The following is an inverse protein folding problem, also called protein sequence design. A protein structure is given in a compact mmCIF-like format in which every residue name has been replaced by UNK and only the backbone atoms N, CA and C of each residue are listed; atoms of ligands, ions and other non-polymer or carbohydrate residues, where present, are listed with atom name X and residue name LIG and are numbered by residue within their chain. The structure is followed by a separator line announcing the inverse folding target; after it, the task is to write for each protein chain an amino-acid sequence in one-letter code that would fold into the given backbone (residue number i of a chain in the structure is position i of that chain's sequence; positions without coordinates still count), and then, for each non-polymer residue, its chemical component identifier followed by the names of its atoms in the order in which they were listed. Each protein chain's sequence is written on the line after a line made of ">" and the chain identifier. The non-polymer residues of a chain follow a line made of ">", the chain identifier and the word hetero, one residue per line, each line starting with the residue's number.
data_IF_605654352768
#
_entry.id   IF_605654352768
#
_cell.length_a   1.000
_cell.length_b   1.000
_cell.length_c   1.000
_cell.angle_alpha   90.00
_cell.angle_beta   90.00
_cell.angle_gamma   90.00
#
_symmetry.space_group_name_H-M   'P 1'
#
loop_
_entity.id
_entity.type
_entity.pdbx_description
1 polymer ?
#
# COMPACT_ATOMS: atom_id res chain seq x y z
N UNK A 1 3.47 5.10 -27.34
CA UNK A 1 2.98 4.55 -26.39
C UNK A 1 3.20 5.42 -25.40
N UNK A 2 3.95 6.27 -25.30
CA UNK A 2 4.54 7.18 -23.94
C UNK A 2 3.54 8.29 -24.15
N UNK A 3 2.91 8.55 -25.06
CA UNK A 3 2.48 10.08 -25.21
C UNK A 3 0.98 9.95 -24.38
N UNK A 4 -0.02 9.00 -24.03
CA UNK A 4 -1.23 8.71 -23.47
C UNK A 4 -1.17 8.99 -21.73
N UNK A 5 0.11 8.73 -21.51
CA UNK A 5 0.05 8.30 -19.69
C UNK A 5 0.52 9.81 -19.31
N UNK A 6 0.76 11.02 -20.14
CA UNK A 6 0.73 12.16 -19.45
C UNK A 6 -0.39 13.28 -19.43
N UNK A 7 -1.39 12.96 -20.17
CA UNK A 7 -2.67 13.29 -20.52
C UNK A 7 -3.76 13.37 -19.57
N UNK A 8 -3.38 12.33 -18.90
CA UNK A 8 -4.46 11.87 -17.62
C UNK A 8 -3.78 12.34 -16.23
N UNK A 9 -2.29 12.34 -16.23
CA UNK A 9 -2.10 12.98 -15.09
C UNK A 9 -1.89 14.29 -15.31
N UNK A 10 -1.94 15.24 -16.03
CA UNK A 10 -3.09 16.32 -16.18
C UNK A 10 -4.01 16.48 -15.83
N UNK A 11 -4.73 15.54 -16.38
CA UNK A 11 -6.65 15.24 -15.92
C UNK A 11 -6.61 15.43 -14.35
N UNK A 12 -5.42 15.00 -13.93
CA UNK A 12 -6.11 14.73 -11.91
C UNK A 12 -5.76 15.80 -11.37
N UNK A 13 -4.58 16.24 -11.90
CA UNK A 13 -3.99 17.69 -11.36
C UNK A 13 -5.10 18.88 -11.28
N UNK A 14 -5.32 19.09 -12.89
CA UNK A 14 -6.50 20.00 -13.46
C UNK A 14 -7.73 19.38 -12.19
N UNK A 15 -8.00 18.44 -11.89
CA UNK A 15 -9.63 18.37 -11.66
C UNK A 15 -9.37 19.04 -9.80
N UNK A 16 -8.19 18.03 -9.39
CA UNK A 16 -7.96 18.58 -8.33
C UNK A 16 -7.56 19.93 -7.96
N UNK A 17 -7.12 20.87 -8.38
CA UNK A 17 -6.75 22.03 -8.55
C UNK A 17 -7.54 22.62 -8.34
N UNK A 18 -8.72 22.46 -9.79
CA UNK A 18 -9.86 22.96 -10.05
C UNK A 18 -10.89 23.07 -8.62
N UNK A 19 -11.40 21.30 -8.37
CA UNK A 19 -12.25 21.53 -7.48
C UNK A 19 -11.73 21.51 -5.59
N UNK A 20 -11.10 21.55 -5.42
CA UNK A 20 -10.05 21.60 -4.04
C UNK A 20 -9.11 22.88 -4.31
N UNK A 21 -9.72 24.12 -4.91
CA UNK A 21 -8.51 25.34 -4.48
C UNK A 21 -8.79 25.70 -3.71
N UNK A 22 -9.76 26.00 -2.49
CA UNK A 22 -9.81 26.45 -1.24
C UNK A 22 -9.16 26.03 -0.46
N UNK A 23 -9.12 24.62 -0.75
CA UNK A 23 -8.26 22.79 0.04
C UNK A 23 -6.34 23.69 0.22
N UNK A 24 -6.15 23.92 -1.30
CA UNK A 24 -4.72 24.22 -1.77
C UNK A 24 -4.21 25.49 -0.94
N UNK A 25 -5.29 26.25 -1.28
CA UNK A 25 -4.78 28.16 -0.61
C UNK A 25 -4.81 27.69 0.66
N UNK A 26 -4.64 26.79 1.54
CA UNK A 26 -4.67 26.83 3.12
C UNK A 26 -3.67 26.12 3.65
N UNK A 27 -2.63 25.84 2.28
CA UNK A 27 -1.36 25.87 2.82
C UNK A 27 -0.39 26.78 3.18
N UNK A 28 0.36 26.56 4.03
CA UNK A 28 1.28 27.70 4.45
C UNK A 28 2.69 27.80 3.50
N UNK A 29 2.76 27.01 2.41
CA UNK A 29 3.92 26.85 1.76
C UNK A 29 3.79 25.94 0.07
N UNK A 30 4.49 26.28 -0.62
CA UNK A 30 4.80 25.58 -1.83
C UNK A 30 5.08 24.43 -2.01
N UNK A 31 5.63 23.75 -0.83
CA UNK A 31 6.16 22.35 -0.34
C UNK A 31 5.19 21.77 0.41
N UNK A 32 4.05 22.94 0.99
CA UNK A 32 2.88 21.75 1.50
C UNK A 32 2.19 21.71 0.42
N UNK A 33 1.55 22.93 -0.41
CA UNK A 33 0.65 23.13 -1.71
C UNK A 33 0.53 20.95 -2.31
N UNK A 34 1.90 21.07 -3.09
CA UNK A 34 2.87 20.29 -3.23
C UNK A 34 1.94 18.65 -2.79
N UNK A 35 2.35 18.79 -1.37
CA UNK A 35 1.81 17.48 -0.64
C UNK A 35 0.42 17.33 -0.31
N UNK A 36 -0.41 18.38 -0.30
CA UNK A 36 -1.63 18.57 -0.29
C UNK A 36 -2.58 17.94 -1.79
N UNK A 37 -1.84 18.55 -2.84
CA UNK A 37 -2.47 17.96 -4.14
C UNK A 37 -2.00 16.62 -4.42
N UNK A 38 -0.82 16.52 -4.03
CA UNK A 38 -0.76 14.99 -4.29
C UNK A 38 -1.72 14.26 -3.39
N UNK A 39 -1.85 14.43 -1.98
CA UNK A 39 -2.81 13.64 -1.26
C UNK A 39 -4.50 13.29 -1.69
N UNK A 40 -4.65 14.50 -2.29
CA UNK A 40 -6.22 14.66 -3.28
C UNK A 40 -5.99 14.18 -3.92
N UNK A 41 -4.89 13.98 -4.85
CA UNK A 41 -5.27 13.01 -6.50
C UNK A 41 -4.98 11.90 -6.01
N UNK A 42 -4.65 11.08 -4.87
CA UNK A 42 -4.56 9.96 -4.68
C UNK A 42 -5.87 9.17 -4.24
N UNK A 43 -6.05 10.50 -2.93
CA UNK A 43 -7.81 10.36 -2.49
C UNK A 43 -9.08 10.28 -3.60
N UNK A 44 -8.80 11.15 -4.67
CA UNK A 44 -9.34 11.10 -5.87
C UNK A 44 -9.61 9.74 -6.80
N UNK A 45 -8.23 9.30 -6.81
CA UNK A 45 -7.76 8.02 -7.63
C UNK A 45 -8.49 6.95 -7.13
N UNK A 46 -8.48 6.85 -5.53
CA UNK A 46 -8.94 6.03 -4.54
C UNK A 46 -10.23 5.44 -5.31
N UNK A 47 -11.21 6.96 -4.93
CA UNK A 47 -12.42 7.17 -5.13
C UNK A 47 -13.16 6.47 -6.44
N UNK A 48 -12.18 7.32 -7.17
CA UNK A 48 -12.68 6.44 -8.89
C UNK A 48 -12.27 4.75 -8.75
N UNK A 49 -11.63 4.27 -8.42
CA UNK A 49 -11.52 2.63 -8.42
C UNK A 49 -12.40 1.88 -7.10
N UNK A 50 -12.74 2.63 -6.70
CA UNK A 50 -13.77 2.47 -5.40
C UNK A 50 -15.07 2.49 -5.95
N UNK A 51 -15.50 3.27 -7.18
CA UNK A 51 -16.63 3.44 -7.69
C UNK A 51 -16.73 2.29 -8.70
N UNK A 52 -15.53 2.71 -9.62
CA UNK A 52 -15.63 1.70 -10.66
C UNK A 52 -15.95 -0.15 -10.42
N UNK A 53 -14.79 -0.86 -9.48
CA UNK A 53 -15.21 -1.89 -8.39
C UNK A 53 -16.70 -2.40 -8.01
N UNK A 54 -16.86 -1.42 -7.41
CA UNK A 54 -18.59 -1.19 -7.20
C UNK A 54 -19.79 -1.71 -8.43
N UNK A 55 -19.36 -1.02 -9.38
CA UNK A 55 -20.24 -1.06 -10.74
C UNK A 55 -20.02 -2.44 -11.33
N UNK A 56 -18.54 -2.78 -10.81
CA UNK A 56 -18.32 -4.58 -11.40
C UNK A 56 -18.96 -5.32 -10.59
N UNK A 57 -19.21 -5.15 -9.16
CA UNK A 57 -20.05 -5.64 -8.56
C UNK A 57 -21.53 -5.74 -8.35
N UNK A 58 -21.77 -5.03 -9.06
CA UNK A 58 -23.58 -4.40 -9.41
C UNK A 58 -23.42 -5.06 -10.50
N UNK A 59 -22.99 -5.10 -11.88
CA UNK A 59 -23.18 -6.06 -13.27
C UNK A 59 -22.95 -7.65 -12.78
N UNK A 60 -21.76 -7.73 -11.53
CA UNK A 60 -21.87 -9.17 -12.09
C UNK A 60 -22.79 -9.70 -10.65
N UNK A 61 -23.55 -8.94 -10.62
CA UNK A 61 -24.92 -9.84 -9.09
C UNK A 61 -24.13 -10.17 -7.62
N UNK A 62 -22.82 -9.14 -7.89
CA UNK A 62 -21.60 -9.51 -6.31
C UNK A 62 -21.43 -8.30 -5.30
N UNK A 63 -23.10 -7.82 -5.13
CA UNK A 63 -22.43 -6.43 -4.97
C UNK A 63 -22.16 -6.42 -3.22
N UNK A 64 -22.96 -7.48 -2.13
CA UNK A 64 -22.13 -7.46 -0.97
C UNK A 64 -21.11 -8.26 -0.92
N UNK A 65 -20.70 -8.97 -1.45
CA UNK A 65 -19.11 -9.57 -1.32
C UNK A 65 -18.06 -8.62 -1.92
N UNK A 66 -18.29 -7.88 -3.21
CA UNK A 66 -17.86 -6.58 -3.74
C UNK A 66 -17.61 -5.64 -2.38
N UNK A 67 -18.57 -5.33 -1.54
CA UNK A 67 -18.17 -4.59 -0.34
C UNK A 67 -17.27 -4.71 0.84
N UNK A 68 -17.95 -6.03 1.13
CA UNK A 68 -16.55 -7.09 1.87
C UNK A 68 -15.57 -6.81 1.32
N UNK A 69 -14.76 -7.18 0.23
CA UNK A 69 -13.87 -7.44 -0.54
C UNK A 69 -13.30 -5.73 -0.27
N UNK A 70 -14.07 -4.70 -0.66
CA UNK A 70 -13.42 -3.11 -0.63
C UNK A 70 -12.97 -2.97 0.46
N UNK A 71 -13.94 -3.20 1.64
CA UNK A 71 -13.59 -2.89 3.52
C UNK A 71 -12.03 -3.60 3.37
N UNK A 72 -11.99 -5.03 3.40
CA UNK A 72 -11.09 -5.91 4.19
C UNK A 72 -9.90 -4.98 2.72
N UNK A 73 -10.11 -5.05 1.46
CA UNK A 73 -9.02 -4.52 0.74
C UNK A 73 -8.13 -2.95 1.11
N UNK A 74 -9.45 -2.42 1.34
CA UNK A 74 -9.11 -1.36 1.26
C UNK A 74 -8.23 -0.39 2.78
N UNK A 75 -8.82 -1.40 4.06
CA UNK A 75 -8.36 -0.57 5.40
C UNK A 75 -7.20 -1.13 5.47
N UNK A 76 -6.39 -2.39 5.09
CA UNK A 76 -4.84 -2.73 5.11
C UNK A 76 -4.27 -2.06 4.25
N UNK A 77 -4.80 -1.58 2.78
CA UNK A 77 -3.82 -0.66 2.08
C UNK A 77 -3.63 0.46 2.01
N UNK A 78 -4.23 1.21 2.97
CA UNK A 78 -4.10 2.70 3.22
C UNK A 78 -2.91 2.72 3.87
N UNK A 79 -2.25 1.46 4.50
CA UNK A 79 -1.28 1.48 5.97
C UNK A 79 -0.31 0.46 5.49
N UNK A 80 -0.61 -0.50 4.89
CA UNK A 80 0.46 -1.62 4.52
C UNK A 80 1.13 -0.56 3.08
N UNK A 81 0.72 -0.12 2.15
CA UNK A 81 1.05 0.45 0.81
C UNK A 81 1.04 -0.99 0.24
N UNK A 82 2.10 -0.61 -1.13
CA UNK A 82 2.64 -1.52 -1.57
C UNK A 82 2.50 -1.01 -3.16
N UNK A 83 2.20 -2.03 -4.49
CA UNK A 83 2.42 -1.34 -5.69
C UNK A 83 1.87 -0.02 -6.07
N UNK A 84 2.52 1.03 -6.68
CA UNK A 84 1.79 1.96 -7.17
C UNK A 84 2.15 1.99 -8.58
N UNK A 85 1.63 2.08 -9.43
CA UNK A 85 1.74 1.83 -10.78
C UNK A 85 2.38 3.60 -10.86
N UNK A 86 3.15 3.59 -12.38
CA UNK A 86 3.50 4.94 -12.72
C UNK A 86 2.49 6.12 -13.25
N UNK A 87 1.45 5.59 -12.99
CA UNK A 87 0.14 6.74 -13.16
C UNK A 87 -1.27 6.18 -12.38
N UNK A 88 -2.23 7.05 -12.28
CA UNK A 88 -3.10 6.94 -11.68
C UNK A 88 -4.13 5.86 -12.80
N UNK A 89 -4.01 6.17 -13.75
CA UNK A 89 -4.75 5.36 -14.93
C UNK A 89 -4.21 3.79 -14.79
N UNK A 90 -3.17 3.17 -14.49
CA UNK A 90 -2.24 2.33 -14.66
C UNK A 90 -2.70 1.69 -13.36
N UNK A 91 -2.77 2.59 -12.49
CA UNK A 91 -3.51 1.63 -11.44
C UNK A 91 -4.70 1.21 -11.31
N UNK A 92 -5.72 2.25 -11.69
CA UNK A 92 -7.07 2.24 -12.24
C UNK A 92 -7.17 0.91 -13.47
N UNK A 93 -6.90 0.50 -14.26
CA UNK A 93 -6.25 -0.57 -15.07
C UNK A 93 -6.01 -2.06 -14.21
N UNK A 94 -5.29 -1.74 -13.07
CA UNK A 94 -5.03 -3.35 -12.80
C UNK A 94 -5.85 -3.62 -11.52
N UNK A 95 -6.38 -2.27 -10.57
CA UNK A 95 -7.56 -2.88 -10.19
C UNK A 95 -8.74 -3.43 -10.88
N UNK A 96 -9.32 -2.67 -11.99
CA UNK A 96 -10.19 -3.00 -12.64
C UNK A 96 -9.72 -4.82 -13.24
N UNK A 97 -8.90 -4.61 -13.37
CA UNK A 97 -8.36 -6.43 -14.25
C UNK A 97 -8.16 -7.47 -13.22
N UNK A 98 -7.47 -6.62 -11.96
CA UNK A 98 -7.77 -7.83 -10.68
C UNK A 98 -9.21 -8.05 -10.11
N UNK A 99 -9.91 -7.29 -10.24
CA UNK A 99 -11.14 -7.47 -9.69
C UNK A 99 -12.31 -8.08 -10.44
N UNK A 100 -12.00 -7.57 -11.91
CA UNK A 100 -13.35 -8.62 -12.78
C UNK A 100 -12.36 -9.79 -13.11
N UNK A 101 -11.16 -10.50 -12.82
CA UNK A 101 -10.16 -12.13 -12.74
C UNK A 101 -11.20 -12.34 -11.33
N UNK A 102 -10.87 -11.78 -10.25
CA UNK A 102 -12.28 -11.90 -9.13
C UNK A 102 -13.45 -12.53 -9.30
N UNK A 103 -14.55 -12.00 -9.21
CA UNK A 103 -15.16 -11.82 -10.61
C UNK A 103 -15.72 -13.08 -10.84
N UNK A 104 -14.84 -13.27 -12.31
CA UNK A 104 -14.96 -14.07 -13.44
C UNK A 104 -14.76 -15.69 -12.55
N UNK A 105 -13.57 -15.38 -11.86
CA UNK A 105 -13.23 -17.10 -11.29
C UNK A 105 -14.56 -17.52 -10.03
N UNK A 106 -14.82 -16.72 -9.47
CA UNK A 106 -15.83 -16.22 -8.22
C UNK A 106 -16.86 -17.50 -8.49
N UNK A 107 -17.57 -18.15 -9.91
CA UNK A 107 -18.51 -18.43 -9.73
C UNK A 107 -18.33 -20.42 -9.83
N UNK A 108 -16.91 -20.52 -10.13
CA UNK A 108 -16.36 -21.74 -10.33
C UNK A 108 -15.73 -22.43 -9.41
N UNK A 109 -15.24 -21.45 -7.98
CA UNK A 109 -14.83 -21.68 -6.68
C UNK A 109 -16.01 -22.13 -5.55
N UNK A 110 -16.27 -23.38 -5.63
CA UNK A 110 -16.72 -24.04 -4.47
C UNK A 110 -16.42 -24.62 -3.44
N UNK A 111 -16.72 -24.84 -2.14
CA UNK A 111 -16.16 -25.42 -0.84
C UNK A 111 -15.52 -26.29 -1.17
N UNK A 112 -15.17 -27.44 -2.31
CA UNK A 112 -13.94 -27.80 -2.35
C UNK A 112 -12.79 -27.90 -2.51
N UNK A 113 -13.16 -26.77 -3.14
CA UNK A 113 -11.50 -25.60 -3.29
C UNK A 113 -11.04 -24.87 -2.37
N UNK A 114 -11.99 -24.90 -1.17
CA UNK A 114 -11.72 -24.18 0.00
C UNK A 114 -10.46 -24.22 0.75
N UNK A 115 -9.50 -25.61 0.69
CA UNK A 115 -7.80 -25.35 1.15
C UNK A 115 -7.32 -24.87 0.32
N UNK A 116 -7.76 -24.94 -0.95
CA UNK A 116 -6.69 -24.19 -2.28
C UNK A 116 -6.51 -22.42 -1.40
N UNK A 117 -7.97 -22.02 -1.42
CA UNK A 117 -8.08 -20.57 -0.97
C UNK A 117 -7.44 -20.57 0.36
N UNK A 118 -7.42 -21.04 1.73
CA UNK A 118 -7.16 -20.95 2.73
C UNK A 118 -5.43 -21.12 2.72
N UNK A 119 -5.00 -21.69 2.09
CA UNK A 119 -3.59 -21.97 1.60
C UNK A 119 -2.92 -20.65 1.10
N UNK A 120 -3.69 -20.32 -0.22
CA UNK A 120 -3.05 -18.80 -0.93
C UNK A 120 -3.45 -17.75 0.04
N UNK A 121 -4.05 -17.73 1.07
CA UNK A 121 -4.90 -16.53 1.82
C UNK A 121 -3.58 -16.33 3.12
N UNK A 122 -3.22 -17.54 3.65
CA UNK A 122 -1.83 -17.50 4.72
C UNK A 122 -0.70 -17.17 3.83
N UNK A 123 -0.74 -17.45 2.74
CA UNK A 123 0.81 -17.34 1.97
C UNK A 123 0.84 -15.56 2.05
N UNK A 124 -0.36 -14.76 1.46
CA UNK A 124 -0.69 -13.84 0.99
C UNK A 124 -0.55 -13.01 2.48
N UNK A 125 -1.14 -13.19 3.81
CA UNK A 125 -1.43 -12.79 4.96
C UNK A 125 -0.01 -12.82 5.48
N UNK A 126 0.95 -13.73 5.46
CA UNK A 126 2.41 -13.92 6.45
C UNK A 126 3.15 -13.03 4.99
N UNK A 127 3.01 -12.74 3.54
CA UNK A 127 3.88 -11.93 3.04
C UNK A 127 3.32 -10.76 3.36
N UNK A 128 2.26 -10.56 3.85
CA UNK A 128 1.74 -8.85 4.22
C UNK A 128 2.01 -8.44 5.95
N UNK A 129 2.48 -9.46 6.82
CA UNK A 129 3.09 -9.31 7.33
C UNK A 129 4.31 -8.53 7.95
N UNK A 130 5.05 -9.73 7.00
CA UNK A 130 6.71 -9.39 6.43
C UNK A 130 6.96 -8.06 5.90
N UNK A 131 6.14 -7.78 5.00
CA UNK A 131 6.55 -6.52 3.87
C UNK A 131 6.29 -4.79 4.41
N UNK A 132 5.15 -5.13 5.08
CA UNK A 132 4.03 -4.25 4.84
C UNK A 132 5.25 -3.18 6.18
N UNK A 133 5.31 -2.06 6.25
CA UNK A 133 4.55 -0.88 5.12
C UNK A 133 5.89 -1.35 4.07
N UNK A 134 5.52 -1.14 2.81
CA UNK A 134 6.34 -1.09 1.71
C UNK A 134 6.30 0.47 1.19
N UNK A 135 8.23 0.68 1.75
CA UNK A 135 8.33 1.92 1.69
C UNK A 135 8.36 2.51 -0.42
N UNK A 136 7.57 3.08 -0.55
CA UNK A 136 7.71 3.54 -2.11
C UNK A 136 9.10 4.93 -2.69
N UNK A 137 9.47 5.32 -1.81
CA UNK A 137 10.24 6.53 -1.77
C UNK A 137 9.50 7.80 -1.79
N UNK A 138 8.32 8.19 -2.01
CA UNK A 138 7.74 9.32 -2.34
C UNK A 138 7.66 9.98 -1.03
N UNK A 139 7.74 9.30 -0.08
CA UNK A 139 7.79 9.73 1.89
C UNK A 139 8.77 9.36 2.15
N UNK A 140 9.48 10.48 3.12
CA UNK A 140 10.65 9.38 4.18
C UNK A 140 9.63 9.39 5.21
N UNK A 141 9.82 8.26 6.05
CA UNK A 141 9.16 8.23 7.18
C UNK A 141 10.45 7.94 8.35
N UNK A 142 9.83 8.57 9.38
CA UNK A 142 10.74 8.51 10.71
C UNK A 142 10.68 6.99 11.15
N UNK A 143 11.34 6.55 11.33
CA UNK A 143 11.78 4.72 12.44
C UNK A 143 10.79 4.73 13.18
N UNK A 144 10.05 5.51 14.05
CA UNK A 144 9.07 5.58 15.14
C UNK A 144 7.42 5.56 14.36
N UNK A 145 7.86 6.22 13.80
CA UNK A 145 6.45 6.14 12.40
C UNK A 145 6.15 4.61 11.68
N UNK A 146 7.11 3.85 11.24
CA UNK A 146 6.78 3.42 10.71
C UNK A 146 6.77 2.04 11.82
N UNK A 147 7.27 1.86 12.56
CA UNK A 147 7.02 1.29 13.78
C UNK A 147 5.33 1.33 14.17
N UNK A 148 4.95 2.05 14.57
CA UNK A 148 3.65 2.73 14.43
C UNK A 148 2.17 2.12 13.39
N UNK A 149 2.89 1.92 12.75
CA UNK A 149 2.54 1.76 11.14
C UNK A 149 2.20 -0.19 11.05
N UNK A 150 3.50 -0.37 11.40
CA UNK A 150 3.55 -1.75 11.86
C UNK A 150 2.42 -2.62 12.35
N UNK A 151 2.30 -1.68 13.80
CA UNK A 151 1.76 -2.14 14.71
C UNK A 151 0.08 -1.84 14.58
N UNK A 152 -0.24 -1.15 13.70
CA UNK A 152 -1.57 -0.57 13.09
C UNK A 152 -1.82 -1.74 12.25
N UNK A 153 -1.09 -2.16 11.11
CA UNK A 153 -1.07 -3.21 9.99
C UNK A 153 -1.50 -4.71 10.62
N UNK A 154 -0.55 -5.26 11.75
CA UNK A 154 -0.92 -6.37 12.39
C UNK A 154 -2.30 -6.47 12.91
N UNK A 155 -3.08 -5.02 13.96
CA UNK A 155 -3.97 -4.83 14.75
C UNK A 155 -5.25 -5.23 13.22
N UNK A 156 -4.71 -4.46 12.40
CA UNK A 156 -5.99 -4.79 11.13
C UNK A 156 -6.09 -6.01 10.27
N UNK A 157 -4.98 -6.92 10.50
CA UNK A 157 -5.13 -8.06 9.77
C UNK A 157 -5.43 -8.83 10.73
N UNK A 158 -5.45 -8.88 12.55
CA UNK A 158 -6.03 -9.97 12.76
C UNK A 158 -7.63 -9.59 13.27
N UNK A 159 -8.15 -8.49 13.02
CA UNK A 159 -9.47 -8.15 12.97
C UNK A 159 -10.07 -8.40 11.42
N UNK A 160 -9.44 -8.44 10.31
CA UNK A 160 -9.95 -9.12 9.11
C UNK A 160 -9.76 -10.75 9.09
N UNK A 161 -8.90 -11.59 9.75
CA UNK A 161 -8.47 -12.87 10.06
C UNK A 161 -10.07 -12.89 10.94
N UNK A 162 -10.27 -12.65 11.88
CA UNK A 162 -11.73 -12.60 12.75
C UNK A 162 -12.72 -12.07 12.01
N UNK A 163 -12.92 -11.30 11.01
CA UNK A 163 -13.81 -11.37 9.99
C UNK A 163 -14.19 -12.07 9.20
N UNK A 164 -12.83 -12.73 8.80
CA UNK A 164 -12.77 -13.78 7.58
C UNK A 164 -13.59 -15.13 8.35
N UNK A 165 -12.91 -15.35 9.65
CA UNK A 165 -13.79 -16.74 10.31
C UNK A 165 -15.41 -16.44 10.56
N UNK A 166 -15.55 -15.42 11.00
CA UNK A 166 -17.25 -15.14 10.95
C UNK A 166 -17.76 -15.35 9.84
N UNK A 167 -17.32 -14.37 8.85
CA UNK A 167 -17.95 -14.79 7.31
C UNK A 167 -18.19 -16.12 7.06
N UNK A 168 -16.84 -16.93 7.60
CA UNK A 168 -17.19 -18.42 6.72
C UNK A 168 -17.71 -19.30 7.46
N UNK A 169 -18.91 -18.63 8.40
CA UNK A 169 -19.66 -19.60 9.43
C UNK A 169 -20.95 -19.05 9.24
N UNK A 170 -21.32 -17.81 8.21
CA UNK A 170 -22.43 -17.24 8.19
C UNK A 170 -22.54 -17.07 6.70
N UNK A 171 -21.96 -17.54 5.42
CA UNK A 171 -22.14 -17.63 4.33
C UNK A 171 -20.69 -17.84 3.32
N UNK A 172 -20.51 -18.81 2.68
CA UNK A 172 -19.80 -19.07 2.07
C UNK A 172 -19.35 -18.33 0.93
N UNK A 173 -20.26 -17.59 -0.39
CA UNK A 173 -20.44 -16.69 -1.28
C UNK A 173 -19.70 -15.86 -1.14
N UNK A 174 -20.02 -14.96 0.55
CA UNK A 174 -19.56 -13.08 1.10
C UNK A 174 -17.95 -14.07 1.41
N UNK A 175 -18.16 -15.59 2.22
CA UNK A 175 -16.26 -14.89 2.89
C UNK A 175 -15.45 -15.46 1.78
N UNK A 176 -15.86 -15.75 0.73
CA UNK A 176 -14.74 -16.19 -0.84
C UNK A 176 -14.26 -14.05 -0.83
N UNK A 177 -15.19 -13.60 -0.72
CA UNK A 177 -14.60 -12.03 -1.03
C UNK A 177 -13.40 -11.55 0.02
N UNK A 178 -13.88 -12.07 1.31
CA UNK A 178 -13.08 -11.49 2.53
C UNK A 178 -11.08 -12.04 1.69
N UNK A 179 -11.53 -13.53 1.89
CA UNK A 179 -10.57 -14.34 1.34
C UNK A 179 -9.19 -13.62 0.19
N UNK A 180 -10.69 -13.08 -0.89
CA UNK A 180 -9.75 -12.84 -2.29
C UNK A 180 -9.16 -11.27 -1.89
N UNK A 181 -9.60 -10.59 -0.99
CA UNK A 181 -8.82 -9.57 -0.16
C UNK A 181 -7.67 -9.46 -0.04
N UNK A 182 -7.39 -10.37 0.96
CA UNK A 182 -5.74 -10.90 1.36
C UNK A 182 -5.11 -11.45 0.85
N UNK A 183 -5.81 -11.90 -0.74
CA UNK A 183 -5.11 -12.49 -1.63
C UNK A 183 -4.10 -11.29 -2.21
N UNK A 184 -5.25 -10.56 -2.89
CA UNK A 184 -4.99 -9.25 -3.52
C UNK A 184 -3.93 -8.62 -3.03
N UNK A 185 -4.38 -8.43 -1.73
CA UNK A 185 -2.88 -7.39 -1.17
C UNK A 185 -1.92 -7.99 -0.92
N UNK A 186 -1.56 -9.44 -0.84
CA UNK A 186 -0.68 -9.82 -0.46
C UNK A 186 0.10 -9.92 -1.93
N UNK A 187 -0.26 -10.32 -3.22
CA UNK A 187 -0.26 -10.02 -4.02
C UNK A 187 0.36 -8.81 -4.54
N UNK A 188 -0.22 -7.53 -4.15
CA UNK A 188 0.28 -6.18 -4.29
C UNK A 188 1.19 -5.92 -3.56
N UNK A 189 1.35 -6.18 -2.11
CA UNK A 189 2.54 -6.48 -1.41
C UNK A 189 3.84 -6.93 -1.79
N UNK A 190 3.57 -7.85 -2.79
CA UNK A 190 4.96 -8.55 -3.25
C UNK A 190 5.70 -7.85 -4.54
N UNK A 191 4.65 -7.69 -5.47
CA UNK A 191 4.90 -7.00 -6.64
C UNK A 191 5.11 -5.13 -6.11
N UNK A 192 4.66 -4.47 -5.14
CA UNK A 192 5.30 -3.41 -4.63
C UNK A 192 6.93 -3.35 -3.76
N UNK A 193 6.95 -4.69 -3.07
CA UNK A 193 8.28 -4.84 -2.55
C UNK A 193 9.47 -5.43 -4.19
N UNK A 194 9.00 -6.27 -5.02
CA UNK A 194 10.04 -5.76 -5.80
C UNK A 194 10.16 -4.53 -6.70
N UNK A 195 9.29 -4.02 -7.14
CA UNK A 195 9.23 -2.35 -7.78
C UNK A 195 10.15 -2.18 -6.87
N UNK A 196 10.35 -1.98 -5.37
CA UNK A 196 11.02 -0.60 -4.84
C UNK A 196 12.06 -1.43 -4.34
N UNK A 197 12.77 -2.40 -4.68
CA UNK A 197 13.51 -3.05 -3.83
C UNK A 197 14.70 -2.34 -3.14
N UNK A 198 15.37 -1.78 -4.39
CA UNK A 198 16.38 -0.80 -3.69
C UNK A 198 16.47 0.03 -2.77
N UNK A 199 15.11 0.72 -2.54
CA UNK A 199 14.73 1.40 -2.10
C UNK A 199 14.89 0.90 -0.61
N UNK A 200 13.77 -0.46 -0.42
CA UNK A 200 13.39 -1.21 1.07
C UNK A 200 14.51 -2.04 1.12
N UNK A 201 15.71 -2.67 0.33
CA UNK A 201 17.06 -2.71 1.13
C UNK A 201 18.06 -1.90 1.50
N UNK A 202 18.41 -0.94 0.72
CA UNK A 202 18.70 0.47 1.41
C UNK A 202 18.22 0.44 3.26
N UNK A 203 17.03 0.98 3.24
CA UNK A 203 16.31 1.02 4.74
C UNK A 203 16.98 -0.16 6.08
N UNK A 204 16.73 -1.41 5.10
CA UNK A 204 16.95 -2.53 5.76
C UNK A 204 18.14 -3.16 6.67
N UNK A 205 19.14 -2.29 5.59
CA UNK A 205 20.59 -2.48 5.23
C UNK A 205 20.83 -1.23 6.86
N UNK A 206 20.21 0.04 6.60
CA UNK A 206 20.32 1.55 7.77
C UNK A 206 19.71 0.73 9.17
N UNK A 207 18.91 -0.30 9.17
CA UNK A 207 18.32 -0.89 10.43
C UNK A 207 19.34 -2.14 11.05
N UNK A 208 20.04 -2.61 9.89
CA UNK A 208 20.72 -3.92 10.17
C UNK A 208 22.27 -3.00 10.48
N UNK A 209 22.59 -2.08 10.04
CA UNK A 209 24.19 -1.68 10.56
C UNK A 209 23.81 -1.06 11.90
N UNK A 210 22.43 0.17 12.28
CA UNK A 210 22.29 0.27 14.10
C UNK A 210 21.82 -0.34 14.62
N UNK A 211 21.53 -1.94 14.48
CA UNK A 211 21.32 -3.10 15.00
C UNK A 211 23.01 -3.73 15.57
N UNK A 212 23.31 -3.83 14.32
CA UNK A 212 24.80 -4.27 14.70
C UNK A 212 25.78 -3.37 14.91
N UNK A 213 26.16 -2.08 15.07
CA UNK A 213 26.41 -0.78 15.82
C UNK A 213 25.62 -0.79 17.31
N UNK A 214 24.66 -1.06 17.27
CA UNK A 214 24.11 -1.18 18.98
C UNK A 214 24.66 -2.15 19.50
N UNK A 215 25.01 -3.61 19.03
CA UNK A 215 25.34 -4.79 19.81
C UNK A 215 27.34 -4.62 19.92
N UNK A 216 27.58 -3.90 19.34
CA UNK A 216 29.08 -4.09 19.25
C UNK A 216 29.33 -2.95 20.19
N UNK A 217 28.59 -1.83 20.30
CA UNK A 217 28.67 -0.56 21.48
C UNK A 217 28.01 -1.66 22.92
N UNK A 218 27.61 -2.78 22.87
CA UNK A 218 27.23 -3.48 23.98
C UNK A 218 28.41 -4.55 24.38
N UNK A 219 28.72 -5.20 23.22
CA UNK A 219 29.88 -6.35 22.88
C UNK A 219 31.47 -5.32 23.40
N UNK A 220 31.63 -4.33 23.38
CA UNK A 220 32.82 -3.81 23.33
C UNK A 220 33.97 -4.10 22.01
N UNK A 221 33.94 -4.11 21.22
CA UNK A 221 34.26 -4.34 20.14
C UNK A 221 34.76 -3.27 19.01
N UNK A 222 35.95 -2.54 18.96
CA UNK A 222 36.17 -2.03 18.40
C UNK A 222 36.73 -2.45 16.28
N UNK A 223 36.53 -1.32 15.48
CA UNK A 223 35.71 -1.19 14.82
C UNK A 223 36.04 -1.80 13.29
N UNK A 224 35.43 -2.29 12.26
CA UNK A 224 35.11 -2.71 11.16
C UNK A 224 34.34 -1.41 10.37
N UNK A 225 34.72 -0.52 10.51
CA UNK A 225 34.53 0.70 9.62
C UNK A 225 34.74 0.19 7.84
N UNK A 226 33.68 -0.61 7.40
CA UNK A 226 33.73 -0.36 5.80
C UNK A 226 32.97 0.78 5.87
N UNK A 227 33.50 1.20 5.04
CA UNK A 227 32.89 2.54 4.16
C UNK A 227 31.83 2.56 3.00
N UNK A 228 30.90 2.63 3.62
CA UNK A 228 29.89 2.71 1.80
C UNK A 228 29.54 4.33 2.02
N UNK A 229 29.70 4.73 0.63
CA UNK A 229 29.78 6.14 0.25
C UNK A 229 28.11 6.56 0.52
N UNK A 230 28.21 7.50 1.07
CA UNK A 230 26.21 7.55 1.08
C UNK A 230 25.98 8.39 -0.13
N UNK A 231 24.77 7.84 -0.65
CA UNK A 231 24.31 8.76 -1.77
C UNK A 231 23.78 10.15 -1.72
N UNK A 232 24.44 11.20 -2.32
CA UNK A 232 24.16 12.36 -2.52
C UNK A 232 22.77 12.90 -1.79
N UNK A 233 22.22 13.28 -0.69
CA UNK A 233 20.84 14.01 -0.58
C UNK A 233 21.18 15.58 -1.07
N UNK A 234 19.78 15.65 -1.58
CA UNK A 234 19.98 17.52 -1.88
C UNK A 234 19.89 18.08 -0.64
N UNK A 235 20.52 18.95 -0.82
CA UNK A 235 21.06 20.42 0.37
C UNK A 235 20.26 20.82 1.23
N UNK A 236 18.91 20.63 0.21
CA UNK A 236 17.50 21.23 0.58
C UNK A 236 16.66 20.68 1.65
N UNK A 237 16.89 19.10 1.56
CA UNK A 237 16.66 18.23 2.36
C UNK A 237 17.29 18.06 3.71
N UNK A 238 18.66 18.00 3.78
CA UNK A 238 19.54 18.01 4.71
C UNK A 238 19.13 19.24 5.96
N UNK A 239 18.98 20.42 4.93
CA UNK A 239 18.33 21.24 5.93
C UNK A 239 17.33 21.39 7.15
N UNK A 240 16.17 20.71 6.19
CA UNK A 240 14.76 20.62 6.61
C UNK A 240 14.75 19.49 7.67
N UNK A 241 15.97 18.57 8.08
CA UNK A 241 16.23 17.52 8.23
C UNK A 241 17.12 17.70 9.57
N UNK A 242 18.32 18.77 10.02
CA UNK A 242 18.45 19.34 11.09
C UNK A 242 17.93 20.60 11.84
N UNK A 243 16.49 21.15 10.90
CA UNK A 243 15.87 21.97 11.74
C UNK A 243 14.34 21.07 12.67
N UNK A 244 14.36 19.44 12.08
CA UNK A 244 13.33 19.30 12.43
C UNK A 244 13.52 18.11 13.41
N UNK A 245 15.38 18.21 13.89
CA UNK A 245 16.12 17.92 14.86
C UNK A 245 16.47 18.31 16.01
N UNK A 246 16.47 19.73 15.77
CA UNK A 246 16.84 21.04 17.41
C UNK A 246 15.20 21.01 18.35
#
# INVERSE_FOLDING_TARGET
>A
MIKEGGQLVIMYNKLVKTAFAGVIEQAESEDEKEVVIYGLEAIVSTLVDILVILIIGIISDNLLGTIVYLLCFCSIRVLAGGYHANSYLSCLLCSIISYSFIVAVNSFVIQEYNLILVVMAVISYMATLMIAPVLNGKREFLEKEVAIIKKKVRIILAIELLVTIGLYLINFEIYKFAIYAIITEGVFGIMGKIKYWNLNKKALLKNVMNLSLGVALITGGLPCVLVFHEAKVPNALKAKIEERNK
#
